data_IF_912785853722
#
_entry.id   IF_912785853722
#
_cell.length_a   1.000
_cell.length_b   1.000
_cell.length_c   1.000
_cell.angle_alpha   90.00
_cell.angle_beta   90.00
_cell.angle_gamma   90.00
#
_symmetry.space_group_name_H-M   'P 1'
#
loop_
_entity.id
_entity.type
_entity.pdbx_description
1 polymer ?
#
# COMPACT_ATOMS: atom_id res chain seq x y z
N UNK A 1 -33.94 -16.89 -5.02
CA UNK A 1 -32.18 -17.80 -4.41
C UNK A 1 -31.96 -18.02 -5.67
N UNK A 2 -30.40 -17.07 -5.81
CA UNK A 2 -29.55 -17.62 -7.16
C UNK A 2 -28.57 -18.04 -6.35
N UNK A 3 -28.62 -19.56 -6.75
CA UNK A 3 -27.15 -20.07 -6.77
C UNK A 3 -26.79 -19.86 -7.80
N UNK A 4 -25.36 -19.25 -7.39
CA UNK A 4 -24.17 -19.20 -8.35
C UNK A 4 -23.78 -20.89 -8.13
N UNK A 5 -23.74 -21.60 -8.87
CA UNK A 5 -22.94 -23.09 -9.37
C UNK A 5 -21.47 -22.71 -9.44
N UNK A 6 -20.56 -22.38 -8.03
CA UNK A 6 -19.38 -22.45 -8.39
C UNK A 6 -18.97 -23.85 -9.12
N UNK A 7 -18.87 -24.22 -10.24
CA UNK A 7 -18.22 -24.88 -10.37
C UNK A 7 -16.39 -25.24 -10.43
N UNK A 8 -16.62 -25.97 -8.65
CA UNK A 8 -14.77 -25.78 -8.41
C UNK A 8 -14.58 -26.73 -9.56
N UNK A 9 -12.95 -26.58 -9.80
CA UNK A 9 -12.30 -26.95 -10.12
C UNK A 9 -11.79 -28.47 -8.90
N UNK A 10 -12.54 -29.75 -9.24
CA UNK A 10 -12.58 -30.86 -7.84
C UNK A 10 -10.88 -31.18 -7.71
N UNK A 11 -9.95 -30.08 -7.30
CA UNK A 11 -8.73 -30.31 -7.30
C UNK A 11 -7.96 -30.47 -8.60
N UNK A 12 -8.26 -30.47 -9.84
CA UNK A 12 -8.37 -30.73 -10.68
C UNK A 12 -6.56 -29.67 -11.61
N UNK A 13 -6.18 -30.31 -11.59
CA UNK A 13 -4.57 -29.54 -11.97
C UNK A 13 -4.86 -29.89 -13.53
N UNK A 14 -4.48 -28.68 -14.23
CA UNK A 14 -4.50 -28.72 -16.10
C UNK A 14 -3.09 -28.26 -16.45
N UNK A 15 -2.95 -29.23 -17.61
CA UNK A 15 -1.09 -28.90 -18.24
C UNK A 15 -1.21 -27.90 -19.17
N UNK A 16 -0.10 -27.58 -19.47
CA UNK A 16 -0.34 -26.41 -20.49
C UNK A 16 -0.72 -26.99 -21.56
N UNK A 17 -0.46 -28.14 -22.11
CA UNK A 17 -0.93 -29.47 -22.80
C UNK A 17 -1.97 -29.22 -23.40
N UNK A 18 -2.36 -29.39 -22.02
CA UNK A 18 -4.07 -29.64 -22.09
C UNK A 18 -4.96 -28.23 -22.51
N UNK A 19 -4.29 -27.04 -22.29
CA UNK A 19 -4.52 -26.35 -22.53
C UNK A 19 -4.86 -25.33 -23.74
N UNK A 20 -3.59 -25.86 -24.57
CA UNK A 20 -2.99 -25.99 -26.04
C UNK A 20 -3.93 -26.84 -26.75
N UNK A 21 -4.93 -27.91 -26.30
CA UNK A 21 -5.75 -28.11 -27.19
C UNK A 21 -7.08 -27.80 -27.26
N UNK A 22 -7.56 -27.72 -28.64
CA UNK A 22 -8.81 -26.97 -28.67
C UNK A 22 -9.88 -26.98 -28.35
N UNK A 23 -10.58 -28.86 -28.36
CA UNK A 23 -11.23 -29.32 -28.00
C UNK A 23 -11.97 -29.04 -26.27
N UNK A 24 -10.09 -29.46 -25.98
CA UNK A 24 -10.61 -29.06 -24.54
C UNK A 24 -10.39 -27.68 -24.02
N UNK A 25 -10.06 -26.50 -24.59
CA UNK A 25 -10.07 -25.14 -24.38
C UNK A 25 -11.79 -25.03 -24.28
N UNK A 26 -12.34 -25.47 -24.95
CA UNK A 26 -14.08 -25.03 -25.46
C UNK A 26 -14.52 -25.93 -24.10
N UNK A 27 -14.63 -27.51 -24.25
CA UNK A 27 -15.35 -27.83 -22.73
C UNK A 27 -14.61 -26.86 -21.79
N UNK A 28 -13.70 -26.08 -21.31
CA UNK A 28 -13.51 -25.84 -20.04
C UNK A 28 -13.52 -24.70 -19.55
N UNK A 29 -13.89 -23.55 -21.27
CA UNK A 29 -15.17 -22.50 -20.80
C UNK A 29 -16.89 -22.74 -20.82
N UNK A 30 -16.39 -23.87 -21.40
CA UNK A 30 -18.43 -24.02 -21.49
C UNK A 30 -18.91 -24.65 -20.20
N UNK A 31 -17.54 -24.94 -19.05
CA UNK A 31 -18.01 -25.77 -17.54
C UNK A 31 -17.17 -24.43 -16.49
N UNK A 32 -17.37 -22.85 -17.35
CA UNK A 32 -16.73 -22.24 -16.04
C UNK A 32 -15.32 -22.45 -15.64
N UNK A 33 -14.72 -23.47 -15.77
CA UNK A 33 -13.68 -24.14 -15.53
C UNK A 33 -12.21 -23.43 -15.43
N UNK A 34 -12.36 -22.60 -16.81
CA UNK A 34 -11.64 -21.41 -17.28
C UNK A 34 -10.98 -20.62 -16.09
N UNK A 35 -11.74 -20.12 -15.54
CA UNK A 35 -11.74 -18.82 -14.87
C UNK A 35 -10.98 -19.16 -13.48
N UNK A 36 -11.24 -20.58 -12.86
CA UNK A 36 -10.44 -20.91 -11.59
C UNK A 36 -8.58 -21.23 -12.06
N UNK A 37 -8.45 -21.56 -13.44
CA UNK A 37 -7.30 -21.73 -13.63
C UNK A 37 -6.21 -20.90 -12.92
N UNK A 38 -6.68 -19.52 -12.96
CA UNK A 38 -5.21 -18.93 -12.64
C UNK A 38 -5.64 -18.14 -11.24
N UNK A 39 -6.21 -18.69 -10.25
CA UNK A 39 -6.55 -18.29 -9.12
C UNK A 39 -5.60 -18.12 -7.93
N UNK A 40 -4.50 -18.77 -8.56
CA UNK A 40 -3.15 -18.60 -8.04
C UNK A 40 -2.20 -17.43 -8.58
N UNK A 41 -2.37 -16.98 -9.53
CA UNK A 41 -1.52 -16.20 -10.32
C UNK A 41 -2.22 -14.79 -9.20
N UNK A 42 -1.50 -13.83 -8.86
CA UNK A 42 -1.95 -13.25 -7.81
C UNK A 42 -2.61 -11.53 -8.99
N UNK A 43 -3.19 -11.19 -8.62
CA UNK A 43 -3.95 -9.97 -9.69
C UNK A 43 -4.58 -10.50 -10.86
N UNK A 44 -4.91 -11.87 -10.87
CA UNK A 44 -6.32 -12.77 -12.11
C UNK A 44 -7.28 -12.06 -11.48
N UNK A 45 -8.40 -12.41 -12.06
CA UNK A 45 -9.63 -11.75 -12.03
C UNK A 45 -10.15 -12.86 -10.55
N UNK A 46 -9.42 -14.13 -11.16
CA UNK A 46 -10.32 -15.14 -10.52
C UNK A 46 -9.26 -15.04 -8.59
N UNK A 47 -8.39 -14.98 -8.81
CA UNK A 47 -7.42 -14.57 -7.69
C UNK A 47 -7.80 -13.11 -6.27
N UNK A 48 -8.47 -12.40 -7.54
CA UNK A 48 -8.97 -11.07 -6.84
C UNK A 48 -10.50 -11.45 -6.33
N UNK A 49 -11.30 -12.36 -6.91
CA UNK A 49 -12.53 -12.95 -6.77
C UNK A 49 -11.97 -13.41 -5.27
N UNK A 50 -11.24 -14.39 -5.06
CA UNK A 50 -10.81 -15.30 -3.53
C UNK A 50 -10.34 -14.19 -2.52
N UNK A 51 -9.66 -13.33 -3.02
CA UNK A 51 -9.24 -12.28 -1.85
C UNK A 51 -10.22 -11.18 -1.74
N UNK A 52 -11.44 -11.41 -2.42
CA UNK A 52 -12.63 -9.91 -2.22
C UNK A 52 -13.54 -10.75 -1.15
N UNK A 53 -13.49 -12.25 -1.40
CA UNK A 53 -14.13 -13.41 -0.62
C UNK A 53 -13.44 -13.63 0.99
N UNK A 54 -12.24 -13.41 1.09
CA UNK A 54 -11.50 -13.36 2.25
C UNK A 54 -11.78 -12.12 3.11
N UNK A 55 -11.55 -11.12 2.74
CA UNK A 55 -12.01 -9.80 2.91
C UNK A 55 -13.49 -9.79 3.20
N UNK A 56 -14.52 -9.97 2.76
CA UNK A 56 -15.80 -10.20 2.91
C UNK A 56 -15.82 -11.14 4.34
N UNK A 57 -15.22 -12.34 4.43
CA UNK A 57 -15.25 -12.63 5.87
C UNK A 57 -14.44 -11.71 6.87
N UNK A 58 -13.21 -11.58 6.66
CA UNK A 58 -13.11 -10.29 7.65
C UNK A 58 -13.66 -9.63 8.24
N UNK A 59 -14.52 -8.92 7.24
CA UNK A 59 -15.32 -8.00 7.94
C UNK A 59 -16.59 -8.38 8.70
N UNK A 60 -17.39 -9.42 8.11
CA UNK A 60 -17.89 -10.66 8.92
C UNK A 60 -17.93 -10.62 10.09
N UNK A 61 -16.39 -11.21 10.73
CA UNK A 61 -16.17 -11.66 11.77
C UNK A 61 -15.26 -10.73 13.15
N UNK A 62 -14.61 -9.72 12.13
CA UNK A 62 -13.76 -8.79 13.06
C UNK A 62 -14.68 -7.23 13.08
N UNK A 63 -15.38 -7.29 11.84
CA UNK A 63 -16.43 -5.40 11.59
C UNK A 63 -15.81 -5.07 10.86
N UNK A 64 -15.95 -3.83 10.93
CA UNK A 64 -15.50 -2.64 10.50
C UNK A 64 -13.84 -2.42 10.54
N UNK A 65 -13.31 -2.27 9.45
CA UNK A 65 -11.80 -1.74 10.21
C UNK A 65 -12.06 -0.36 10.65
N UNK A 66 -10.64 -0.80 11.62
CA UNK A 66 -10.13 0.58 12.50
C UNK A 66 -9.84 1.72 11.28
N UNK A 67 -8.48 0.97 10.59
CA UNK A 67 -8.02 2.09 9.74
C UNK A 67 -8.12 1.66 8.20
N UNK A 68 -7.95 2.51 7.60
CA UNK A 68 -7.52 2.63 6.03
C UNK A 68 -6.48 3.48 5.60
N UNK A 69 -5.30 2.68 5.20
CA UNK A 69 -4.03 3.48 4.78
C UNK A 69 -3.77 2.74 3.39
N UNK A 70 -3.34 3.88 2.31
CA UNK A 70 -2.70 3.96 1.09
C UNK A 70 -1.54 4.40 1.77
N UNK A 71 -0.56 3.64 0.77
CA UNK A 71 0.73 3.53 0.90
C UNK A 71 1.05 3.37 -0.30
N UNK A 72 2.03 4.27 -1.14
CA UNK A 72 2.70 4.37 -2.63
C UNK A 72 4.05 4.15 -2.65
N UNK A 73 4.28 3.85 -3.92
CA UNK A 73 5.88 3.68 -3.77
C UNK A 73 6.68 5.12 -4.81
N UNK A 74 7.66 5.76 -4.10
CA UNK A 74 8.03 7.01 -3.96
C UNK A 74 9.66 6.59 -4.62
N UNK A 75 9.74 5.58 -5.48
CA UNK A 75 10.83 4.84 -6.13
C UNK A 75 12.17 5.91 -6.35
N UNK A 76 11.93 6.85 -7.40
CA UNK A 76 12.55 8.53 -7.44
C UNK A 76 13.48 9.15 -6.01
N UNK A 77 13.12 9.04 -4.77
CA UNK A 77 13.37 9.35 -4.09
C UNK A 77 14.29 8.48 -2.82
N UNK A 78 14.10 7.31 -3.53
CA UNK A 78 14.81 5.92 -2.20
C UNK A 78 16.05 5.82 -3.18
N UNK A 79 17.22 6.72 -2.45
CA UNK A 79 18.27 6.60 -2.76
C UNK A 79 18.98 5.40 -2.53
N UNK A 80 18.69 4.36 -1.64
CA UNK A 80 19.06 3.18 -1.49
C UNK A 80 18.58 2.37 -2.28
N UNK A 81 17.35 2.41 -2.96
CA UNK A 81 16.93 1.76 -4.02
C UNK A 81 17.68 2.30 -5.58
N UNK A 82 18.13 3.72 -5.40
CA UNK A 82 18.78 4.20 -6.88
C UNK A 82 20.47 3.61 -6.76
N UNK A 83 20.98 3.72 -6.10
CA UNK A 83 22.04 2.95 -5.60
C UNK A 83 22.33 1.04 -6.14
N UNK A 84 21.43 0.57 -5.80
CA UNK A 84 20.89 -0.55 -5.95
C UNK A 84 21.02 -1.05 -7.63
N UNK A 85 20.10 -0.03 -8.13
CA UNK A 85 19.27 -0.13 -8.99
C UNK A 85 21.09 0.53 -10.36
N UNK A 86 21.90 1.54 -9.67
CA UNK A 86 22.75 1.64 -10.48
C UNK A 86 24.02 0.63 -9.77
N UNK A 87 24.51 -0.17 -9.01
CA UNK A 87 25.16 -1.22 -9.21
C UNK A 87 24.86 -2.72 -10.01
N UNK A 88 23.58 -2.70 -10.03
CA UNK A 88 23.11 -3.29 -11.19
C UNK A 88 22.85 -2.97 -12.26
N UNK A 89 22.86 -2.16 -12.75
CA UNK A 89 22.46 -1.55 -14.18
C UNK A 89 23.86 -0.89 -15.07
N UNK A 90 24.15 0.27 -14.02
CA UNK A 90 25.57 0.95 -14.80
C UNK A 90 26.81 0.26 -14.41
N UNK A 91 26.50 -0.81 -13.23
CA UNK A 91 27.79 -1.40 -12.04
C UNK A 91 28.77 -0.66 -11.86
N UNK A 92 28.10 0.86 -11.54
CA UNK A 92 28.76 1.82 -10.78
C UNK A 92 28.13 1.96 -9.10
N UNK A 93 29.30 2.03 -8.16
CA UNK A 93 29.13 2.18 -7.11
C UNK A 93 28.88 3.79 -6.41
N UNK A 94 27.43 4.11 -6.84
CA UNK A 94 27.21 5.95 -6.04
C UNK A 94 27.66 5.96 -5.08
N UNK A 95 28.44 7.04 -4.59
CA UNK A 95 28.36 7.68 -3.13
C UNK A 95 27.24 8.82 -2.91
N UNK A 96 26.92 8.88 -1.74
CA UNK A 96 25.55 9.38 -0.71
C UNK A 96 25.65 10.82 -1.92
N UNK A 97 26.70 11.66 -1.93
CA UNK A 97 26.16 12.88 -2.44
C UNK A 97 25.85 12.80 -4.32
N UNK A 98 26.52 11.47 -5.10
CA UNK A 98 25.79 11.66 -6.20
C UNK A 98 24.35 11.39 -6.18
N UNK A 99 24.36 10.16 -4.85
CA UNK A 99 22.91 9.93 -5.44
C UNK A 99 21.45 11.04 -4.94
N UNK A 100 22.20 11.76 -4.03
CA UNK A 100 21.26 12.89 -3.73
C UNK A 100 21.07 13.86 -4.86
N UNK A 101 22.23 14.11 -5.37
CA UNK A 101 22.02 15.04 -6.98
C UNK A 101 21.69 14.38 -8.08
N UNK A 102 21.52 13.58 -7.85
CA UNK A 102 21.42 12.85 -9.00
C UNK A 102 19.78 12.90 -9.92
N UNK A 103 20.17 13.33 -10.94
CA UNK A 103 19.26 14.33 -12.03
C UNK A 103 17.61 13.28 -12.08
N UNK A 104 16.76 14.06 -12.20
CA UNK A 104 15.38 13.20 -12.51
C UNK A 104 15.30 12.22 -13.42
N UNK A 105 16.15 12.20 -14.93
CA UNK A 105 16.66 11.71 -15.78
C UNK A 105 16.99 10.33 -15.49
N UNK A 106 17.88 10.41 -14.69
CA UNK A 106 19.42 9.11 -14.63
C UNK A 106 18.41 8.67 -13.78
N UNK A 107 18.03 8.85 -12.42
CA UNK A 107 16.46 8.17 -11.72
C UNK A 107 15.65 7.64 -12.98
N UNK A 108 14.96 8.41 -13.19
CA UNK A 108 14.05 7.31 -14.17
C UNK A 108 14.16 6.28 -14.87
N UNK A 109 15.26 6.94 -15.68
CA UNK A 109 16.10 5.57 -16.26
C UNK A 109 16.45 4.34 -15.62
N UNK A 110 16.86 4.24 -14.27
CA UNK A 110 17.60 2.98 -13.44
C UNK A 110 16.27 2.47 -12.99
N UNK A 111 15.02 3.39 -12.48
CA UNK A 111 14.06 2.87 -12.16
C UNK A 111 12.94 2.00 -13.96
N UNK A 112 13.48 2.76 -14.70
CA UNK A 112 12.62 1.29 -15.84
C UNK A 112 13.58 0.44 -16.47
N UNK A 113 14.38 0.65 -16.18
CA UNK A 113 15.54 -0.29 -16.61
C UNK A 113 15.34 -1.83 -15.97
N UNK A 114 15.24 -1.89 -14.84
CA UNK A 114 14.59 -2.69 -13.84
C UNK A 114 13.76 -2.82 -12.60
N UNK A 115 11.75 -3.01 -13.32
CA UNK A 115 11.19 -2.80 -12.43
C UNK A 115 11.06 -3.75 -11.41
N UNK A 116 11.51 -4.67 -12.07
CA UNK A 116 11.44 -6.08 -11.03
C UNK A 116 12.14 -5.61 -9.24
N UNK A 117 13.13 -5.14 -9.56
CA UNK A 117 13.66 -4.70 -8.18
C UNK A 117 12.87 -3.82 -7.61
N UNK A 118 12.57 -2.76 -8.49
CA UNK A 118 11.63 -1.81 -7.28
C UNK A 118 10.70 -2.03 -6.95
N UNK A 119 9.53 -3.56 -7.33
CA UNK A 119 8.67 -3.81 -6.78
C UNK A 119 9.10 -4.68 -5.48
N UNK A 120 10.45 -5.48 -6.21
CA UNK A 120 10.75 -6.16 -4.82
C UNK A 120 10.98 -5.38 -3.79
N UNK A 121 11.91 -4.06 -4.05
CA UNK A 121 12.32 -3.72 -3.00
C UNK A 121 10.87 -3.00 -2.22
N UNK A 122 9.86 -2.39 -2.57
CA UNK A 122 8.71 -1.89 -2.22
C UNK A 122 7.71 -2.71 -1.51
N UNK A 123 7.99 -4.12 -1.70
CA UNK A 123 7.40 -5.67 -0.91
C UNK A 123 8.15 -5.52 0.43
N UNK A 124 9.83 -5.40 0.32
CA UNK A 124 10.74 -5.61 1.48
C UNK A 124 10.34 -4.20 2.11
N UNK A 125 10.66 -3.46 1.77
CA UNK A 125 9.51 -2.29 2.57
C UNK A 125 8.40 -1.85 3.52
N UNK A 126 7.04 -2.81 2.52
CA UNK A 126 5.97 -2.80 3.18
C UNK A 126 5.86 -3.70 3.99
N UNK A 127 6.75 -5.06 4.07
CA UNK A 127 7.06 -5.92 4.78
C UNK A 127 7.66 -5.17 6.41
N UNK A 128 8.70 -4.66 6.01
CA UNK A 128 9.40 -4.10 7.26
C UNK A 128 8.59 -3.25 7.61
N UNK A 129 7.97 -2.33 7.53
CA UNK A 129 6.95 -1.17 7.65
C UNK A 129 5.62 -1.81 8.54
N UNK A 130 4.94 -2.87 7.95
CA UNK A 130 4.19 -4.03 8.88
C UNK A 130 4.80 -4.91 9.69
N UNK A 131 5.93 -5.57 10.15
CA UNK A 131 6.35 -6.03 11.29
C UNK A 131 6.80 -5.03 12.12
N UNK A 132 7.54 -4.26 11.73
CA UNK A 132 8.77 -3.19 12.63
C UNK A 132 7.78 -1.98 13.01
N UNK A 133 6.69 -1.58 12.44
CA UNK A 133 6.56 -0.81 12.75
C UNK A 133 4.73 -0.71 13.68
N UNK A 134 3.64 -1.47 12.38
CA UNK A 134 2.75 -1.44 12.50
C UNK A 134 2.53 -2.94 14.24
N UNK A 135 2.89 -3.73 13.27
CA UNK A 135 2.90 -4.81 14.74
C UNK A 135 3.98 -4.91 15.94
N UNK A 136 4.58 -3.81 16.09
CA UNK A 136 5.65 -3.64 17.14
C UNK A 136 5.08 -3.50 18.04
N UNK A 137 5.61 -3.97 19.54
CA UNK A 137 5.21 -3.93 20.70
C UNK A 137 4.70 -2.50 21.49
N UNK A 138 5.55 -1.83 20.58
CA UNK A 138 5.00 -0.11 20.65
C UNK A 138 3.33 -0.09 20.18
N UNK A 139 2.94 -0.75 19.44
CA UNK A 139 1.41 -0.41 19.10
C UNK A 139 1.20 1.16 18.43
N UNK A 140 1.99 1.71 18.08
CA UNK A 140 1.65 3.25 17.80
C UNK A 140 0.44 3.65 17.18
N UNK A 141 -0.30 2.93 16.35
CA UNK A 141 -2.04 3.00 16.20
C UNK A 141 -2.76 2.26 17.05
N UNK A 142 -2.48 1.24 18.11
CA UNK A 142 -3.38 0.29 18.81
C UNK A 142 -2.69 -0.70 18.72
N UNK A 143 -3.21 -2.16 19.65
CA UNK A 143 -2.53 -3.36 19.38
C UNK A 143 -3.51 -4.03 18.29
N UNK A 144 -2.15 -4.19 16.89
CA UNK A 144 -3.19 -4.43 15.76
C UNK A 144 -3.79 -6.08 15.98
N UNK A 145 -4.97 -6.38 15.99
CA UNK A 145 -5.61 -7.08 15.51
C UNK A 145 -5.50 -8.33 14.40
N UNK A 146 -5.67 -7.83 13.44
CA UNK A 146 -5.75 -8.53 12.02
C UNK A 146 -5.53 -7.31 11.05
N UNK A 147 -4.89 -7.71 9.69
CA UNK A 147 -4.55 -6.90 8.61
C UNK A 147 -4.97 -7.30 7.23
N UNK A 148 -5.20 -6.91 6.47
CA UNK A 148 -5.54 -6.87 5.23
C UNK A 148 -4.92 -6.25 3.92
N UNK A 149 -4.20 -6.66 2.88
CA UNK A 149 -3.38 -6.08 1.99
C UNK A 149 -3.84 -6.08 0.67
N UNK A 150 -4.19 -5.08 -0.16
CA UNK A 150 -4.29 -5.48 -1.69
C UNK A 150 -2.86 -4.72 -2.22
N UNK A 151 -2.57 -5.29 -2.80
CA UNK A 151 -1.48 -3.97 -4.11
C UNK A 151 -2.21 -3.98 -5.15
N UNK A 152 -1.84 -2.51 -5.86
CA UNK A 152 -2.47 -2.28 -6.51
C UNK A 152 -1.77 -1.51 -7.56
N UNK A 153 -1.29 -1.59 -9.05
CA UNK A 153 -0.20 -1.35 -9.75
C UNK A 153 -1.52 -0.17 -10.69
N UNK A 154 -1.18 1.67 -9.94
CA UNK A 154 -2.00 2.31 -10.68
C UNK A 154 -1.21 2.40 -11.90
N UNK A 155 -1.97 3.16 -13.38
CA UNK A 155 -1.57 3.53 -14.78
C UNK A 155 -0.13 4.22 -14.72
N UNK A 156 0.77 4.78 -13.50
CA UNK A 156 2.12 4.97 -13.76
C UNK A 156 2.99 4.18 -13.37
N UNK A 157 2.69 2.88 -13.05
CA UNK A 157 3.60 1.66 -13.31
C UNK A 157 4.06 1.39 -11.38
N UNK A 158 4.19 2.16 -10.37
CA UNK A 158 5.04 2.09 -9.48
C UNK A 158 3.51 1.00 -8.45
N UNK A 159 3.57 0.42 -7.85
CA UNK A 159 2.80 -0.63 -6.69
C UNK A 159 2.28 0.89 -5.87
N UNK A 160 1.02 0.69 -5.40
CA UNK A 160 0.32 0.84 -4.39
C UNK A 160 -0.53 -0.26 -3.56
N UNK A 161 -0.21 0.06 -2.15
CA UNK A 161 -1.03 -1.14 -1.08
C UNK A 161 -1.85 -0.33 -0.37
N UNK A 162 -3.01 -1.06 -0.34
CA UNK A 162 -4.21 -0.39 0.17
C UNK A 162 -4.22 -0.89 1.65
N UNK A 163 -4.40 -1.03 2.58
CA UNK A 163 -4.07 -1.31 4.26
C UNK A 163 -6.14 -1.65 4.80
N UNK A 164 -6.50 -2.64 5.05
CA UNK A 164 -7.19 -2.64 6.08
C UNK A 164 -6.62 -3.01 7.58
N UNK A 165 -6.89 -2.45 8.54
CA UNK A 165 -6.37 -2.71 10.04
C UNK A 165 -7.32 -2.78 10.85
N UNK A 166 -7.55 -3.45 11.57
CA UNK A 166 -8.15 -4.05 13.11
C UNK A 166 -7.49 -4.02 14.13
N UNK A 167 -8.01 -2.74 15.11
CA UNK A 167 -7.61 -2.89 16.34
C UNK A 167 -8.04 -3.67 17.58
N UNK A 168 -7.12 -4.09 18.41
CA UNK A 168 -8.05 -4.62 19.62
C UNK A 168 -8.73 -3.56 20.57
N UNK A 169 -9.77 -3.95 20.54
CA UNK A 169 -10.75 -2.85 21.61
C UNK A 169 -10.98 -1.54 21.24
N UNK A 170 -11.07 -1.22 20.04
CA UNK A 170 -11.21 -0.03 19.08
C UNK A 170 -12.21 0.54 19.54
N UNK A 171 -13.12 1.32 19.75
CA UNK A 171 -13.93 1.81 19.99
C UNK A 171 -14.93 2.17 18.43
N UNK A 172 -16.22 1.02 19.18
CA UNK A 172 -17.28 1.18 17.79
C UNK A 172 -18.18 2.27 17.80
N UNK A 173 -18.71 3.35 16.95
CA UNK A 173 -19.49 3.76 16.63
C UNK A 173 -20.94 3.56 17.04
N UNK A 174 -21.51 2.20 17.10
CA UNK A 174 -22.88 1.99 17.08
C UNK A 174 -23.04 1.41 18.87
N UNK A 175 -22.29 1.08 19.37
CA UNK A 175 -21.89 0.73 20.86
C UNK A 175 -20.67 2.17 21.86
N UNK A 176 -20.47 2.98 21.16
CA UNK A 176 -19.88 3.40 22.32
C UNK A 176 -20.08 5.08 22.00
N UNK A 177 -19.76 5.70 23.35
CA UNK A 177 -19.84 7.33 23.29
C UNK A 177 -19.02 8.16 22.29
N UNK A 178 -19.81 9.05 21.65
CA UNK A 178 -18.79 9.86 20.89
C UNK A 178 -17.58 10.38 21.66
N UNK A 179 -17.62 10.72 22.80
CA UNK A 179 -16.51 11.11 23.59
C UNK A 179 -14.97 10.29 23.60
N UNK A 180 -15.57 9.01 23.89
CA UNK A 180 -14.64 7.79 24.02
C UNK A 180 -14.18 7.65 22.43
N UNK A 181 -14.99 7.72 21.49
CA UNK A 181 -14.16 7.55 19.82
C UNK A 181 -13.14 8.81 19.76
N UNK A 182 -13.53 9.80 19.58
CA UNK A 182 -12.36 11.20 19.89
C UNK A 182 -11.46 11.05 20.68
N UNK A 183 -11.63 10.58 21.96
CA UNK A 183 -10.49 9.99 22.90
C UNK A 183 -9.45 9.54 21.70
N UNK A 184 -10.14 8.15 21.60
CA UNK A 184 -9.18 7.54 20.91
C UNK A 184 -8.69 7.67 19.63
N UNK A 185 -9.20 8.16 18.98
CA UNK A 185 -8.64 9.31 17.47
C UNK A 185 -7.63 10.02 17.88
N UNK A 186 -7.62 10.71 18.94
CA UNK A 186 -7.02 12.13 19.31
C UNK A 186 -5.66 11.57 20.08
N UNK A 187 -5.65 10.45 20.56
CA UNK A 187 -4.45 9.38 21.14
C UNK A 187 -3.26 8.73 20.28
N UNK A 188 -4.00 8.46 18.67
CA UNK A 188 -3.20 8.09 18.27
C UNK A 188 -3.35 9.11 16.68
N UNK A 189 -3.66 9.93 16.43
CA UNK A 189 -4.12 10.56 14.85
C UNK A 189 -3.76 12.20 15.66
N UNK A 190 -3.10 12.93 14.63
CA UNK A 190 -2.97 14.10 14.70
C UNK A 190 -2.88 15.00 13.45
N UNK A 191 -3.71 15.92 13.31
CA UNK A 191 -3.63 17.02 12.29
C UNK A 191 -2.92 18.45 12.04
N UNK A 192 -1.68 18.46 12.79
CA UNK A 192 -0.94 19.22 13.16
C UNK A 192 0.01 19.39 12.24
N UNK A 193 0.28 20.99 11.30
CA UNK A 193 1.49 21.01 10.78
C UNK A 193 2.88 20.89 11.33
N UNK A 194 2.81 21.77 12.18
CA UNK A 194 4.14 21.40 13.04
C UNK A 194 4.60 20.58 13.59
N UNK A 195 5.85 20.19 12.32
CA UNK A 195 6.37 19.17 12.12
C UNK A 195 8.01 19.57 12.27
N UNK A 196 9.05 18.74 13.16
CA UNK A 196 10.73 19.06 13.37
C UNK A 196 11.09 18.79 11.35
N UNK A 197 11.87 19.74 11.29
CA UNK A 197 12.90 20.49 10.31
C UNK A 197 13.01 18.96 9.31
N UNK A 198 13.44 17.92 9.70
CA UNK A 198 13.45 16.83 9.27
C UNK A 198 12.97 16.04 8.71
N UNK A 199 11.14 16.51 9.51
CA UNK A 199 9.74 16.48 8.97
C UNK A 199 8.91 16.53 7.36
N UNK A 200 9.56 18.01 7.85
CA UNK A 200 8.84 19.05 6.69
C UNK A 200 8.86 18.30 5.09
N UNK A 201 10.24 17.69 4.50
CA UNK A 201 9.48 17.25 3.50
C UNK A 201 8.90 16.40 3.57
N UNK A 202 8.54 15.32 4.31
CA UNK A 202 7.24 14.42 3.76
C UNK A 202 6.20 14.86 4.36
N UNK A 203 5.72 16.33 5.20
CA UNK A 203 4.80 17.10 5.39
C UNK A 203 4.22 17.54 3.98
N UNK A 204 5.40 17.76 3.42
CA UNK A 204 4.77 18.73 1.99
C UNK A 204 4.46 17.65 0.41
N UNK A 205 5.02 16.41 1.13
CA UNK A 205 4.09 15.50 -0.10
C UNK A 205 2.96 14.94 0.26
N UNK A 206 2.16 15.51 2.15
CA UNK A 206 1.31 14.81 2.14
C UNK A 206 0.59 16.65 1.82
N UNK A 207 0.61 17.52 1.29
CA UNK A 207 -0.37 18.92 1.16
C UNK A 207 -0.50 18.62 -0.27
N UNK A 208 -1.43 18.77 -0.53
CA UNK A 208 -2.89 19.07 -2.08
C UNK A 208 -1.94 19.87 -2.61
N UNK A 209 -1.88 19.78 -4.09
CA UNK A 209 -1.39 20.92 -4.69
C UNK A 209 -2.34 20.97 -5.99
N UNK A 210 -3.19 21.71 -6.73
CA UNK A 210 -4.29 21.97 -7.34
C UNK A 210 -3.19 21.67 -8.95
N UNK A 211 -3.70 20.52 -9.42
CA UNK A 211 -3.44 20.22 -11.14
C UNK A 211 -4.59 20.39 -12.11
N UNK A 212 -4.38 20.09 -13.37
CA UNK A 212 -4.98 20.07 -14.23
C UNK A 212 -6.21 19.08 -13.80
N UNK A 213 -6.19 18.04 -13.35
CA UNK A 213 -6.88 16.95 -13.31
C UNK A 213 -7.87 16.91 -12.10
N UNK A 214 -7.45 18.09 -10.79
CA UNK A 214 -8.16 18.44 -10.23
C UNK A 214 -9.38 19.22 -9.79
N UNK A 215 -9.47 19.63 -11.40
CA UNK A 215 -11.34 20.53 -11.52
C UNK A 215 -11.78 19.45 -12.69
N UNK A 216 -13.12 18.83 -12.42
CA UNK A 216 -13.51 18.07 -13.18
C UNK A 216 -14.88 18.95 -13.96
N UNK A 217 -15.25 18.87 -15.42
CA UNK A 217 -16.24 19.48 -16.14
C UNK A 217 -16.00 20.80 -15.62
N UNK A 218 -14.89 21.88 -15.72
CA UNK A 218 -14.47 23.51 -15.75
C UNK A 218 -15.35 23.22 -14.19
N UNK A 219 -15.86 22.71 -13.35
CA UNK A 219 -16.21 23.34 -12.00
C UNK A 219 -15.14 23.88 -11.72
N UNK A 220 -15.37 25.21 -10.85
CA UNK A 220 -14.12 25.76 -10.04
C UNK A 220 -13.90 25.09 -8.36
N UNK A 221 -14.82 23.91 -7.91
CA UNK A 221 -14.50 23.17 -7.22
C UNK A 221 -13.82 22.29 -6.96
N UNK A 222 -12.48 22.13 -6.31
CA UNK A 222 -11.59 20.94 -6.15
C UNK A 222 -12.41 19.95 -5.91
N UNK A 223 -12.21 18.67 -7.28
CA UNK A 223 -13.08 17.33 -6.94
C UNK A 223 -12.52 16.33 -5.90
N UNK A 224 -10.92 17.22 -4.76
CA UNK A 224 -10.68 16.32 -4.14
C UNK A 224 -11.65 17.23 -2.60
N UNK A 225 -12.17 18.51 -2.42
CA UNK A 225 -12.62 19.19 -1.61
C UNK A 225 -11.58 19.65 -1.09
N UNK A 226 -10.50 19.90 -1.42
CA UNK A 226 -9.59 21.09 -0.59
C UNK A 226 -10.13 22.36 -1.20
N UNK A 227 -10.74 23.33 -0.06
CA UNK A 227 -10.67 24.67 -0.61
C UNK A 227 -10.07 25.39 0.19
N UNK A 228 -8.83 25.24 0.30
CA UNK A 228 -7.50 26.27 0.30
C UNK A 228 -6.71 25.13 0.87
N UNK A 229 -5.27 25.17 0.59
CA UNK A 229 -4.00 25.08 0.12
C UNK A 229 -3.85 23.78 1.70
N UNK A 230 -4.95 23.25 2.40
CA UNK A 230 -4.57 22.44 3.70
C UNK A 230 -5.51 21.27 3.75
N UNK A 231 -5.43 20.35 2.92
CA UNK A 231 -5.84 19.08 3.15
C UNK A 231 -4.88 18.30 3.72
N UNK A 232 -4.89 18.54 5.47
CA UNK A 232 -3.25 17.62 6.29
C UNK A 232 -3.90 16.56 6.54
N UNK A 233 -3.31 15.38 5.79
CA UNK A 233 -3.58 14.35 5.87
C UNK A 233 -2.94 14.01 7.47
N UNK A 234 -3.80 13.08 8.37
CA UNK A 234 -3.59 12.73 9.36
C UNK A 234 -2.12 11.85 9.58
N UNK A 235 -1.27 12.46 10.68
CA UNK A 235 -0.38 12.00 10.95
C UNK A 235 -0.63 11.31 12.75
N UNK A 236 0.26 9.98 12.29
CA UNK A 236 -0.14 8.89 13.75
C UNK A 236 0.58 9.95 14.66
N UNK A 237 0.82 10.00 15.80
CA UNK A 237 1.12 11.09 16.95
C UNK A 237 2.72 10.00 17.32
N UNK A 238 2.28 8.55 17.45
CA UNK A 238 3.43 7.63 17.82
C UNK A 238 4.34 7.41 17.11
N UNK A 239 4.64 8.15 15.71
CA UNK A 239 5.24 7.26 14.75
C UNK A 239 5.84 8.29 14.47
N UNK A 240 6.70 9.39 15.03
CA UNK A 240 7.63 10.38 14.98
C UNK A 240 9.05 9.60 15.56
N UNK A 241 9.95 10.18 14.01
CA UNK A 241 11.32 9.34 13.75
C UNK A 241 12.09 9.16 15.21
N UNK A 242 11.93 10.03 16.11
CA UNK A 242 12.40 10.62 17.52
C UNK A 242 12.07 8.62 18.21
N UNK A 243 10.87 8.96 18.55
CA UNK A 243 10.42 7.90 19.64
C UNK A 243 10.27 6.44 19.18
N UNK A 244 11.34 6.43 17.75
CA UNK A 244 11.40 4.97 17.26
C UNK A 244 12.44 4.53 16.52
N UNK A 245 13.28 5.34 17.22
CA UNK A 245 15.20 5.12 17.32
C UNK A 245 15.15 3.81 18.64
N UNK A 246 14.43 3.69 19.25
CA UNK A 246 14.58 2.17 19.88
C UNK A 246 14.13 1.17 19.71
N UNK A 247 13.82 1.08 18.54
CA UNK A 247 13.62 -0.15 17.63
C UNK A 247 14.91 -0.51 16.57
N UNK A 248 15.78 -1.75 17.16
CA UNK A 248 16.68 -2.05 16.48
C UNK A 248 16.61 -2.68 14.64
N UNK A 249 16.90 -1.06 14.45
CA UNK A 249 16.89 -0.82 12.99
C UNK A 249 17.85 0.24 12.38
N UNK A 250 18.68 0.57 11.67
CA UNK A 250 19.54 1.51 11.48
C UNK A 250 19.30 2.98 11.26
N UNK A 251 19.09 3.88 11.93
CA UNK A 251 18.76 5.13 12.33
C UNK A 251 18.60 5.63 10.62
N UNK A 252 19.12 5.44 9.52
CA UNK A 252 18.69 5.47 8.14
C UNK A 252 17.72 5.13 7.43
N UNK A 253 16.56 3.66 8.23
CA UNK A 253 15.55 3.16 7.53
C UNK A 253 14.41 4.34 7.71
N UNK A 254 14.86 4.68 8.73
CA UNK A 254 12.99 5.14 9.46
C UNK A 254 12.93 7.06 9.01
N UNK A 255 13.67 7.67 8.84
CA UNK A 255 13.65 8.99 7.89
C UNK A 255 12.86 8.60 6.51
N UNK A 256 13.05 8.08 5.84
CA UNK A 256 12.93 7.37 4.60
C UNK A 256 11.83 6.57 4.34
N UNK A 257 11.26 5.78 5.79
CA UNK A 257 9.81 5.75 5.51
C UNK A 257 8.38 5.73 5.68
N UNK A 258 8.70 7.07 5.84
CA UNK A 258 7.47 8.00 5.75
C UNK A 258 7.08 8.37 4.47
N UNK A 259 7.94 7.50 3.41
CA UNK A 259 7.83 7.90 1.58
C UNK A 259 7.00 6.63 1.31
N UNK A 260 5.74 6.16 2.05
CA UNK A 260 4.79 5.53 1.44
C UNK A 260 3.91 6.60 0.62
#
# INVERSE_FOLDING_TARGET
>A
MFAIIQCQTDGKKFTAKQVLDKQFREEIINKDQGYNIFANLRNSPSYLQKRQKDLMAMIRQLGCPTYFMSLSAADTRWTDLIGILGKLIDKKEYSKSELQNMDWASKTRLIQSDPVTCVRFFDHRLQVFMNNVLKSSLQPIGKVKDTFTRIEFQQRGSPHAHLMVWIEDAPNFKQHEHASIVAFIDNYISCSTEVSEDDLPYLEMQKHRHSKTCRKRQKAICRFGSRNRQLIKQWFKNLSAHRIQNIKCSSTIFSKLLTF
#
